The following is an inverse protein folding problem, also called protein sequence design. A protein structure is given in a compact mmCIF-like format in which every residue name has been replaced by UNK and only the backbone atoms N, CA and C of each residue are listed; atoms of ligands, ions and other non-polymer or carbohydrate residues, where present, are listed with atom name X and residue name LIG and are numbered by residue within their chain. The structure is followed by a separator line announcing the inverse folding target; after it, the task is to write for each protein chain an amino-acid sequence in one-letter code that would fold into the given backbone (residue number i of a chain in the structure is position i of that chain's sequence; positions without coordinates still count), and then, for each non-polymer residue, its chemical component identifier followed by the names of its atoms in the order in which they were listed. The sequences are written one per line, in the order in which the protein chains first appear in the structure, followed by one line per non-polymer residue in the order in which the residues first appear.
data_IF_586255947139
#
_entry.id   IF_586255947139
#
_cell.length_a   1.000
_cell.length_b   1.000
_cell.length_c   1.000
_cell.angle_alpha   90.00
_cell.angle_beta   90.00
_cell.angle_gamma   90.00
#
_symmetry.space_group_name_H-M   'P 1'
#
loop_
_entity.id
_entity.type
_entity.pdbx_description
1 polymer ?
#
# COMPACT_ATOMS: atom_id res chain seq x y z
N UNK A 1 -9.58 1.59 -5.32
CA UNK A 1 -10.00 2.62 -4.63
C UNK A 1 -9.22 4.49 -5.49
N UNK A 2 -9.77 4.82 -5.38
CA UNK A 2 -9.45 6.50 -6.12
C UNK A 2 -7.91 6.88 -5.07
N UNK A 3 -7.09 7.19 -6.20
CA UNK A 3 -5.75 7.83 -5.03
C UNK A 3 -5.64 8.75 -4.20
N UNK A 4 -6.95 9.34 -4.02
CA UNK A 4 -6.79 10.40 -2.91
C UNK A 4 -7.50 10.06 -2.02
N UNK A 5 -8.28 8.88 -1.83
CA UNK A 5 -8.53 8.47 -0.59
C UNK A 5 -7.38 8.05 0.35
N UNK A 6 -6.30 7.26 -0.31
CA UNK A 6 -4.92 7.33 0.48
C UNK A 6 -4.39 8.36 0.64
N UNK A 7 -3.81 9.31 -0.56
CA UNK A 7 -3.25 10.38 0.37
C UNK A 7 -3.69 11.48 1.26
N UNK A 8 -5.65 10.99 1.74
CA UNK A 8 -6.17 12.17 2.67
C UNK A 8 -5.55 10.97 3.81
N UNK A 9 -5.75 9.45 4.10
CA UNK A 9 -5.44 8.74 5.15
C UNK A 9 -4.07 9.19 5.30
N UNK A 10 -3.02 9.01 4.68
CA UNK A 10 -1.56 9.08 4.79
C UNK A 10 -1.67 10.87 5.52
N UNK A 11 -2.23 11.86 5.16
CA UNK A 11 -1.93 13.29 5.60
C UNK A 11 -3.21 13.45 7.33
N UNK A 12 -4.10 12.29 7.71
CA UNK A 12 -4.43 12.41 8.69
C UNK A 12 -3.33 11.62 9.66
N UNK A 13 -2.87 10.93 9.38
CA UNK A 13 -2.08 10.04 9.77
C UNK A 13 -0.63 10.59 10.05
N UNK A 14 -0.34 11.62 9.13
CA UNK A 14 0.64 12.06 9.35
C UNK A 14 0.81 13.05 10.56
N UNK A 15 -0.78 14.22 10.49
CA UNK A 15 -0.63 15.22 11.66
C UNK A 15 -0.70 14.38 13.02
N UNK A 16 -1.83 13.55 13.12
CA UNK A 16 -1.63 12.52 14.16
C UNK A 16 -0.52 12.21 15.14
N UNK A 17 0.25 11.63 14.37
CA UNK A 17 2.01 11.45 14.34
C UNK A 17 2.70 12.60 14.79
N UNK A 18 2.96 13.84 14.26
CA UNK A 18 3.41 14.72 14.46
C UNK A 18 2.92 15.26 15.55
N UNK A 19 1.67 15.16 15.63
CA UNK A 19 0.96 15.92 17.51
C UNK A 19 1.44 15.02 18.39
N UNK A 20 1.00 13.77 18.42
CA UNK A 20 2.00 12.59 19.39
C UNK A 20 3.41 13.33 19.60
N UNK A 21 4.29 12.85 18.47
CA UNK A 21 5.66 12.76 18.89
C UNK A 21 6.10 14.55 19.42
N UNK A 22 5.42 15.59 18.71
CA UNK A 22 5.89 16.80 19.36
C UNK A 22 5.21 16.72 20.72
N UNK A 23 4.49 16.34 21.38
CA UNK A 23 4.09 16.04 22.89
C UNK A 23 5.17 15.38 23.50
N UNK A 24 5.07 14.35 22.73
CA UNK A 24 6.09 13.43 23.71
C UNK A 24 7.51 14.39 23.93
N UNK A 25 8.05 14.92 22.48
CA UNK A 25 8.91 15.79 22.80
C UNK A 25 9.01 17.02 23.69
N UNK A 26 8.14 17.61 23.95
CA UNK A 26 7.93 18.80 24.79
C UNK A 26 8.08 17.67 26.21
N UNK A 27 7.94 16.15 26.74
CA UNK A 27 7.66 15.95 27.64
C UNK A 27 9.07 14.84 28.33
N UNK A 28 9.77 14.24 26.45
CA UNK A 28 11.22 13.48 26.84
C UNK A 28 11.91 14.40 25.84
N UNK A 29 13.17 14.74 26.17
CA UNK A 29 14.07 15.60 25.60
C UNK A 29 14.85 14.79 24.28
N UNK A 30 14.24 13.42 23.75
CA UNK A 30 14.60 12.68 22.48
C UNK A 30 14.63 13.08 21.47
N UNK A 31 15.08 13.18 20.81
CA UNK A 31 15.20 13.86 19.31
C UNK A 31 14.39 12.89 18.02
N UNK A 32 13.38 12.06 18.42
CA UNK A 32 12.94 11.47 16.89
C UNK A 32 12.49 12.51 15.94
N UNK A 33 13.34 12.81 15.13
CA UNK A 33 12.92 13.62 13.77
C UNK A 33 11.77 13.49 13.23
N UNK A 34 10.28 14.37 13.17
CA UNK A 34 9.14 13.64 12.28
C UNK A 34 8.94 13.55 10.97
N UNK A 35 10.13 14.05 10.51
CA UNK A 35 10.16 14.13 8.85
C UNK A 35 10.27 12.70 8.93
N UNK A 36 11.06 11.77 9.33
CA UNK A 36 11.60 10.32 8.88
C UNK A 36 10.65 9.59 8.85
N UNK A 37 9.65 9.45 10.20
CA UNK A 37 8.61 9.03 10.18
C UNK A 37 7.49 9.59 9.30
N UNK A 38 7.33 10.55 9.09
CA UNK A 38 6.38 10.81 7.74
C UNK A 38 6.71 10.58 6.76
N UNK A 39 7.88 10.18 6.28
CA UNK A 39 8.34 9.38 5.09
C UNK A 39 7.95 8.17 4.80
N UNK A 40 8.66 7.25 6.10
CA UNK A 40 7.84 6.09 6.24
C UNK A 40 6.38 5.31 6.44
N UNK A 41 5.71 6.12 6.95
CA UNK A 41 4.41 6.23 6.70
C UNK A 41 4.18 6.54 5.13
N UNK A 42 4.65 7.44 4.38
CA UNK A 42 4.23 7.78 2.80
C UNK A 42 4.28 6.72 2.34
N UNK A 43 5.72 5.99 2.65
CA UNK A 43 5.98 4.46 1.98
C UNK A 43 4.93 3.58 2.07
N UNK A 44 4.55 3.25 3.32
CA UNK A 44 3.61 2.46 3.39
C UNK A 44 2.01 2.28 3.16
N UNK A 45 1.94 4.24 2.76
CA UNK A 45 0.73 5.01 2.56
C UNK A 45 0.44 4.79 1.05
N UNK A 46 1.07 5.51 0.41
CA UNK A 46 1.24 6.09 -1.07
C UNK A 46 1.94 5.23 -1.62
N UNK A 47 2.92 5.12 -1.88
CA UNK A 47 4.06 4.04 -2.10
C UNK A 47 3.97 2.80 -2.40
N UNK A 48 3.28 2.05 -1.98
CA UNK A 48 2.90 0.90 -1.73
C UNK A 48 2.47 0.48 -3.05
N UNK A 49 1.32 1.40 -4.01
CA UNK A 49 1.20 1.50 -5.05
C UNK A 49 1.89 1.12 -6.52
N UNK A 50 3.49 1.72 -6.14
CA UNK A 50 3.97 1.34 -7.08
C UNK A 50 4.16 -0.55 -7.06
N UNK A 51 4.11 -1.34 -6.55
CA UNK A 51 3.73 -2.51 -7.10
C UNK A 51 2.93 -2.87 -7.99
N UNK A 52 2.43 -1.98 -8.29
CA UNK A 52 1.60 -2.22 -9.54
C UNK A 52 2.32 -2.19 -10.83
N UNK A 53 3.69 -1.46 -10.97
CA UNK A 53 4.28 -1.36 -12.28
C UNK A 53 4.38 -2.86 -12.56
N UNK A 54 4.71 -4.26 -12.03
CA UNK A 54 4.02 -5.28 -12.51
C UNK A 54 3.12 -6.14 -13.36
N UNK A 55 2.48 -5.26 -13.27
CA UNK A 55 0.94 -5.59 -13.72
C UNK A 55 0.59 -4.38 -14.71
N UNK A 56 1.12 -3.33 -14.69
CA UNK A 56 1.20 -2.41 -15.70
C UNK A 56 1.92 -2.82 -16.86
N UNK A 57 3.35 -3.27 -16.22
CA UNK A 57 4.03 -3.78 -17.25
C UNK A 57 3.96 -5.13 -18.06
N UNK A 58 3.23 -6.08 -17.40
CA UNK A 58 2.36 -7.23 -17.57
C UNK A 58 1.30 -7.01 -19.10
N UNK A 59 0.72 -5.77 -18.61
CA UNK A 59 -0.87 -6.06 -19.36
C UNK A 59 0.33 -4.74 -20.97
N UNK A 60 0.88 -3.80 -20.69
CA UNK A 60 1.63 -3.41 -22.14
C UNK A 60 2.63 -4.37 -22.43
N UNK A 61 3.10 -5.53 -22.23
CA UNK A 61 3.74 -6.03 -23.18
C UNK A 61 2.35 -7.32 -23.80
N UNK A 62 1.27 -7.81 -22.73
CA UNK A 62 0.47 -8.58 -23.96
C UNK A 62 -0.02 -7.77 -24.55
N UNK A 63 -0.60 -6.57 -24.58
CA UNK A 63 -1.17 -5.13 -25.58
C UNK A 63 -0.36 -4.62 -26.41
N UNK A 64 0.93 -4.75 -26.56
CA UNK A 64 2.50 -4.02 -27.68
C UNK A 64 1.58 -3.84 -28.99
N UNK A 65 1.38 -4.80 -28.96
CA UNK A 65 0.67 -4.82 -30.84
C UNK A 65 -0.85 -3.95 -31.10
N UNK A 66 -1.53 -3.84 -29.72
CA UNK A 66 -2.48 -2.89 -30.51
C UNK A 66 -2.30 -1.54 -30.34
N UNK A 67 -4.04 -0.98 -31.15
CA UNK A 67 -3.31 0.58 -31.93
C UNK A 67 -3.92 1.42 -30.62
N UNK A 68 -4.11 1.23 -29.02
CA UNK A 68 -4.20 2.39 -28.25
C UNK A 68 -2.88 2.13 -27.85
N UNK A 69 -2.70 3.62 -28.02
CA UNK A 69 -1.21 4.01 -27.30
C UNK A 69 -1.04 4.26 -25.68
N UNK A 70 -0.56 2.80 -24.92
CA UNK A 70 -1.02 3.15 -23.29
C UNK A 70 0.20 4.07 -23.09
N UNK A 71 -0.03 4.82 -22.20
CA UNK A 71 0.66 5.93 -21.43
C UNK A 71 1.11 5.92 -20.16
N UNK A 72 1.81 6.42 -19.27
CA UNK A 72 2.11 6.80 -17.87
C UNK A 72 0.43 7.13 -17.33
N UNK A 73 -0.09 7.79 -17.83
CA UNK A 73 -0.82 8.45 -17.17
C UNK A 73 -1.99 6.72 -16.88
N UNK A 74 -2.10 6.17 -17.98
CA UNK A 74 -3.07 4.95 -17.64
C UNK A 74 -1.98 4.00 -16.01
N UNK A 75 -1.09 4.02 -15.72
CA UNK A 75 -0.41 3.91 -14.50
C UNK A 75 -1.15 4.13 -13.36
N UNK A 76 -2.01 4.96 -13.44
CA UNK A 76 -2.29 5.53 -11.81
C UNK A 76 -4.09 5.28 -12.16
N UNK A 77 -4.22 4.42 -13.49
CA UNK A 77 -5.92 3.82 -13.07
C UNK A 77 -5.25 2.18 -13.11
N UNK A 78 -5.47 1.70 -12.18
CA UNK A 78 -5.08 0.35 -11.95
C UNK A 78 -6.00 -0.61 -12.77
N UNK A 79 -7.12 -0.51 -12.41
CA UNK A 79 -8.20 -1.10 -12.89
C UNK A 79 -8.07 -1.10 -14.92
N UNK A 80 -7.73 0.08 -15.09
CA UNK A 80 -7.50 -0.04 -16.44
C UNK A 80 -6.82 -1.32 -17.36
N UNK A 81 -5.64 -1.77 -16.68
CA UNK A 81 -5.02 -3.23 -16.86
C UNK A 81 -5.39 -3.77 -16.03
N UNK A 82 -5.68 -3.90 -14.97
CA UNK A 82 -5.90 -5.39 -14.57
C UNK A 82 -7.27 -6.05 -14.83
N UNK A 83 -8.34 -5.52 -15.33
CA UNK A 83 -9.85 -6.08 -15.78
C UNK A 83 -9.20 -6.08 -17.28
N UNK A 84 -8.23 -5.78 -18.37
CA UNK A 84 -7.76 -6.71 -19.65
C UNK A 84 -7.02 -7.75 -19.21
N UNK A 85 -6.11 -7.60 -18.08
CA UNK A 85 -5.36 -9.10 -17.68
C UNK A 85 -6.11 -10.03 -16.81
N UNK A 86 -7.16 -9.41 -16.40
CA UNK A 86 -6.95 -10.18 -15.60
C UNK A 86 -6.75 -11.15 -13.95
N UNK A 87 -5.35 -10.08 -14.22
CA UNK A 87 -4.49 -10.30 -13.37
C UNK A 87 -3.87 -8.99 -12.09
N UNK A 88 -3.58 -9.64 -10.98
CA UNK A 88 -2.79 -9.03 -10.22
C UNK A 88 -1.89 -9.59 -8.95
N UNK A 89 -0.32 -8.66 -9.75
CA UNK A 89 0.50 -9.41 -9.32
C UNK A 89 1.61 -8.44 -7.68
N UNK A 90 0.76 -7.51 -7.11
CA UNK A 90 1.01 -7.14 -6.16
C UNK A 90 1.33 -7.08 -4.96
N UNK A 91 2.53 -7.24 -4.81
CA UNK A 91 3.44 -8.11 -4.10
C UNK A 91 3.06 -7.37 -2.32
N UNK A 92 3.30 -6.08 -2.46
CA UNK A 92 3.35 -5.66 -1.28
C UNK A 92 1.57 -5.22 -0.63
N UNK A 93 0.29 -5.46 -1.69
CA UNK A 93 -0.79 -5.39 -0.85
C UNK A 93 -1.10 -6.73 -0.23
N UNK A 94 0.07 -7.24 0.67
CA UNK A 94 -0.37 -8.56 0.87
C UNK A 94 -1.06 -8.25 2.60
N UNK A 95 -2.03 -9.09 3.22
CA UNK A 95 -2.16 -8.74 4.32
C UNK A 95 -1.28 -10.00 5.59
N UNK A 96 -0.36 -10.55 5.09
CA UNK A 96 0.76 -11.51 5.32
C UNK A 96 2.16 -10.09 6.02
N UNK A 97 1.94 -9.08 5.05
CA UNK A 97 3.05 -8.17 5.77
C UNK A 97 2.90 -7.39 6.75
N UNK A 98 1.26 -6.87 6.59
CA UNK A 98 0.46 -6.89 7.95
C UNK A 98 0.80 -7.45 9.20
N UNK A 99 0.46 -8.64 9.23
CA UNK A 99 0.91 -9.68 10.18
C UNK A 99 2.53 -9.66 10.85
N UNK A 100 3.43 -9.83 9.79
CA UNK A 100 4.64 -9.95 9.49
C UNK A 100 5.38 -8.44 10.26
N UNK A 101 5.15 -7.57 10.21
CA UNK A 101 5.45 -6.68 11.01
C UNK A 101 5.21 -6.13 12.22
N UNK A 102 3.95 -6.72 12.10
CA UNK A 102 3.25 -6.61 13.70
C UNK A 102 3.93 -7.54 14.44
N UNK A 103 4.33 -8.69 14.19
CA UNK A 103 5.32 -9.30 14.59
C UNK A 103 6.60 -8.63 15.01
N UNK A 104 7.24 -8.31 14.17
CA UNK A 104 8.58 -7.56 14.53
C UNK A 104 8.21 -6.27 15.37
N UNK A 105 6.79 -5.63 15.28
CA UNK A 105 6.52 -4.72 16.05
C UNK A 105 6.90 -5.36 17.99
N UNK A 106 6.04 -6.27 17.77
CA UNK A 106 6.15 -6.97 18.95
C UNK A 106 7.45 -7.36 19.85
N UNK A 107 8.21 -8.52 18.91
CA UNK A 107 9.81 -8.95 19.22
C UNK A 107 10.84 -7.59 19.53
N UNK A 108 10.39 -6.12 18.61
CA UNK A 108 11.56 -5.75 19.02
C UNK A 108 11.12 -3.94 19.92
N UNK A 109 9.88 -4.19 20.26
CA UNK A 109 9.40 -3.59 21.45
C UNK A 109 8.81 -1.66 21.06
N UNK A 110 8.16 -2.37 19.27
CA UNK A 110 7.20 -1.43 19.21
C UNK A 110 8.37 0.20 19.00
N UNK A 111 9.08 -0.05 17.75
CA UNK A 111 10.16 1.23 17.44
C UNK A 111 9.29 2.09 16.40
N UNK A 112 9.21 3.22 16.69
CA UNK A 112 8.37 4.39 15.86
C UNK A 112 8.39 4.37 14.48
N UNK A 113 9.81 3.86 14.20
CA UNK A 113 9.90 3.52 12.77
C UNK A 113 9.07 2.58 11.90
N UNK A 114 8.64 1.41 12.43
CA UNK A 114 8.31 0.11 12.30
C UNK A 114 6.99 0.49 12.14
N UNK A 115 6.21 1.06 13.53
CA UNK A 115 4.99 1.76 13.48
C UNK A 115 4.37 2.68 12.10
N UNK A 116 4.95 3.53 12.21
CA UNK A 116 4.79 4.43 10.91
C UNK A 116 4.34 3.66 10.02
N UNK A 117 5.35 2.42 9.57
CA UNK A 117 5.27 2.05 8.21
C UNK A 117 3.86 0.88 7.86
N UNK A 118 4.21 0.70 9.41
CA UNK A 118 2.63 -0.88 10.01
C UNK A 118 1.37 0.00 9.52
N UNK A 119 1.22 1.30 10.52
CA UNK A 119 0.50 2.32 10.14
C UNK A 119 -0.47 2.42 8.77
N UNK A 120 1.03 2.80 7.91
CA UNK A 120 0.63 3.43 6.74
C UNK A 120 0.08 1.97 5.34
N UNK A 121 0.68 1.05 5.90
CA UNK A 121 0.30 -0.10 4.88
C UNK A 121 -1.00 -0.53 5.54
N UNK A 122 -1.33 -0.69 6.68
CA UNK A 122 -2.25 -1.48 7.20
C UNK A 122 -3.33 -0.44 7.47
N UNK A 123 -3.50 1.07 7.08
CA UNK A 123 -4.34 1.80 6.79
C UNK A 123 -4.67 2.06 4.89
N UNK A 124 -3.59 1.53 4.16
CA UNK A 124 -3.83 1.49 2.71
C UNK A 124 -4.92 0.46 2.64
N UNK A 125 -4.13 -0.97 3.04
CA UNK A 125 -4.59 -2.01 2.64
C UNK A 125 -6.20 -2.65 3.03
N UNK A 126 -6.69 -1.93 4.48
CA UNK A 126 -8.37 -1.68 5.25
C UNK A 126 -8.83 -0.62 4.30
N UNK A 127 -8.06 0.56 3.30
CA UNK A 127 -9.19 0.92 2.85
C UNK A 127 -9.53 0.45 1.13
N UNK A 128 -8.48 -0.49 0.97
CA UNK A 128 -8.59 -0.78 -0.28
C UNK A 128 -9.39 -2.32 -0.77
N UNK A 129 -9.12 -2.87 0.91
CA UNK A 129 -10.50 -3.84 1.06
C UNK A 129 -11.83 -3.24 1.60
N UNK A 130 -11.87 -2.18 1.61
CA UNK A 130 -13.62 -1.68 1.93
C UNK A 130 -13.83 -1.02 1.04
N UNK A 131 -13.02 0.05 -0.05
CA UNK A 131 -13.61 0.37 -1.60
C UNK A 131 -13.94 -1.19 -2.81
N UNK A 132 -13.15 -1.79 -2.63
CA UNK A 132 -12.75 -2.75 -3.50
C UNK A 132 -13.94 -3.86 -3.13
N UNK A 133 -15.10 -4.01 -3.30
CA UNK A 133 -16.05 -4.81 -2.37
C UNK A 133 -16.43 -5.90 -3.41
N UNK A 134 -15.63 -5.98 -4.93
CA UNK A 134 -16.33 -6.62 -5.84
C UNK A 134 -14.76 -8.00 -5.85
N UNK A 135 -14.18 -7.46 -4.95
CA UNK A 135 -12.74 -8.59 -4.98
C UNK A 135 -12.98 -9.06 -3.71
N UNK A 136 -13.06 -10.66 -3.59
CA UNK A 136 -12.99 -11.82 -2.80
C UNK A 136 -11.74 -10.80 -1.47
N UNK A 137 -12.13 -10.99 -0.06
CA UNK A 137 -10.87 -10.69 0.84
C UNK A 137 -9.90 -11.50 0.83
N UNK A 138 -10.10 -12.76 0.63
CA UNK A 138 -8.93 -13.42 0.24
C UNK A 138 -7.79 -12.74 -1.11
N UNK A 139 -8.06 -12.02 -1.79
CA UNK A 139 -7.53 -11.68 -3.05
C UNK A 139 -6.77 -10.44 -2.42
N UNK A 140 -6.67 -10.10 -1.10
CA UNK A 140 -5.53 -9.29 -0.87
C UNK A 140 -4.42 -10.31 -0.17
N UNK A 141 -4.15 -11.73 -0.07
CA UNK A 141 -3.40 -12.39 0.57
C UNK A 141 -2.39 -12.75 -0.64
N UNK A 142 -1.00 -12.47 -0.60
CA UNK A 142 -0.12 -12.84 -1.58
C UNK A 142 -0.29 -14.45 -1.99
N UNK A 143 -0.03 -15.25 -1.06
CA UNK A 143 -0.01 -16.53 -0.92
C UNK A 143 -1.47 -17.38 -1.54
N UNK A 144 -2.67 -16.32 -1.40
CA UNK A 144 -3.45 -17.19 -2.00
C UNK A 144 -3.31 -16.29 -3.45
N UNK A 145 -2.84 -15.52 -3.64
CA UNK A 145 -2.79 -14.97 -5.17
C UNK A 145 -1.60 -16.37 -5.84
N UNK A 146 -0.61 -16.57 -5.35
CA UNK A 146 0.29 -17.46 -5.84
C UNK A 146 -0.70 -18.69 -6.27
N UNK A 147 -1.41 -19.00 -5.70
CA UNK A 147 -1.86 -20.13 -5.04
C UNK A 147 -3.12 -20.48 -6.82
N UNK A 148 -3.60 -19.09 -6.73
CA UNK A 148 -4.41 -18.72 -7.96
C UNK A 148 -3.69 -18.10 -9.42
N UNK A 149 -2.55 -18.16 -9.64
CA UNK A 149 -1.70 -18.23 -10.28
C UNK A 149 -2.14 -16.55 -10.75
N UNK A 150 -1.91 -15.79 -9.83
CA UNK A 150 -2.29 -14.10 -9.64
C UNK A 150 -3.70 -13.62 -10.22
N UNK A 151 -4.57 -14.75 -10.57
CA UNK A 151 -6.33 -14.73 -11.20
C UNK A 151 -7.01 -13.73 -10.36
N UNK A 152 -7.71 -12.07 -10.63
CA UNK A 152 -8.44 -11.57 -9.73
C UNK A 152 -9.58 -12.27 -9.72
N UNK A 153 -10.07 -12.61 -8.38
CA UNK A 153 -11.38 -13.35 -8.18
C UNK A 153 -12.24 -12.80 -7.49
N UNK A 154 -13.51 -11.91 -8.56
CA UNK A 154 -14.43 -11.36 -8.23
C UNK A 154 -15.86 -12.21 -8.12
#
# INVERSE_FOLDING_TARGET
MEPEYHLLSFLLLAIILITLTGYYQITDLRSAQPLYLIILLLLGSVFVDLDHWFDFWYHWRQNHSSTRQFGLSDFFIPQSYTDSTKKAFVIFHGWEWIIGIFICLWWFGWPLWLLALWLGLLCHLALDQLANKDIKPWGYFWTYRIVKKFQILK
#
